data_IF_768095355476
#
_entry.id   IF_768095355476
#
_cell.length_a   1.000
_cell.length_b   1.000
_cell.length_c   1.000
_cell.angle_alpha   90.00
_cell.angle_beta   90.00
_cell.angle_gamma   90.00
#
_symmetry.space_group_name_H-M   'P 1'
#
loop_
_entity.id
_entity.type
_entity.pdbx_description
1 polymer ?
#
# COMPACT_ATOMS: atom_id res chain seq x y z
N UNK A 1 8.18 -10.60 6.24
CA UNK A 1 7.43 -11.60 5.53
C UNK A 1 7.77 -11.37 3.94
N UNK A 2 8.07 -12.64 3.18
CA UNK A 2 8.39 -12.17 1.89
C UNK A 2 7.00 -11.28 1.15
N UNK A 3 7.69 -10.43 -0.08
CA UNK A 3 6.75 -9.94 -0.45
C UNK A 3 6.23 -10.29 -1.75
N UNK A 4 5.43 -11.24 -1.44
CA UNK A 4 4.96 -12.38 -2.27
C UNK A 4 3.65 -10.97 -2.41
N UNK A 5 2.71 -11.73 -3.99
CA UNK A 5 1.43 -10.99 -3.88
C UNK A 5 0.37 -11.44 -3.53
N UNK A 6 -0.62 -11.09 -3.04
CA UNK A 6 -1.44 -11.99 -2.18
C UNK A 6 -2.02 -11.67 -1.16
N UNK A 7 -0.84 -10.65 0.00
CA UNK A 7 -1.46 -10.43 0.99
C UNK A 7 -1.33 -9.16 1.46
N UNK A 8 -1.37 -8.89 2.59
CA UNK A 8 -1.95 -7.56 3.09
C UNK A 8 -0.61 -7.00 4.23
N UNK A 9 -0.02 -6.38 4.11
CA UNK A 9 0.92 -5.73 4.99
C UNK A 9 0.01 -4.73 5.68
N UNK A 10 1.79 -4.76 7.01
CA UNK A 10 1.27 -3.78 8.01
C UNK A 10 2.68 -2.87 7.55
N UNK A 11 2.60 -0.95 8.06
CA UNK A 11 3.80 -0.71 8.60
C UNK A 11 4.77 -1.17 8.47
N UNK A 12 4.81 -2.44 9.39
CA UNK A 12 5.98 -3.07 10.37
C UNK A 12 6.69 -4.36 8.58
N UNK A 13 5.73 -4.85 8.18
CA UNK A 13 6.42 -5.38 7.09
C UNK A 13 7.04 -4.54 5.81
N UNK A 14 5.99 -3.60 5.56
CA UNK A 14 6.31 -3.02 4.34
C UNK A 14 7.81 -2.18 4.60
N UNK A 15 8.39 -1.44 5.77
CA UNK A 15 9.19 -0.56 6.12
C UNK A 15 10.69 -0.90 5.49
N UNK A 16 11.17 -2.24 5.91
CA UNK A 16 12.25 -2.92 5.43
C UNK A 16 12.67 -2.59 3.88
N UNK A 17 11.18 -2.75 2.73
CA UNK A 17 11.67 -2.60 1.57
C UNK A 17 11.28 -0.87 1.05
N UNK A 18 10.37 -0.43 1.67
CA UNK A 18 10.53 1.09 1.20
C UNK A 18 11.33 1.92 1.94
N UNK A 19 12.18 1.37 2.88
CA UNK A 19 12.77 1.89 3.99
C UNK A 19 12.52 3.57 4.44
N UNK A 20 11.01 4.01 4.02
CA UNK A 20 10.57 5.48 4.43
C UNK A 20 9.97 5.38 6.21
N UNK A 21 9.68 6.71 6.05
CA UNK A 21 8.86 6.46 7.40
C UNK A 21 7.23 6.68 7.06
N UNK A 22 6.55 5.70 8.57
CA UNK A 22 4.76 5.84 8.19
C UNK A 22 4.60 7.26 8.37
N UNK A 23 5.03 8.15 8.27
CA UNK A 23 4.27 9.79 8.07
C UNK A 23 4.68 10.02 6.22
N UNK A 24 6.05 9.42 5.74
CA UNK A 24 6.33 9.75 4.72
C UNK A 24 5.63 8.78 3.34
N UNK A 25 5.11 7.70 3.99
CA UNK A 25 4.18 7.17 3.34
C UNK A 25 2.71 7.45 3.55
N UNK A 26 2.05 7.94 4.32
CA UNK A 26 1.34 8.65 4.39
C UNK A 26 0.74 10.09 3.49
N UNK A 27 1.94 10.65 3.68
CA UNK A 27 2.06 12.12 2.94
C UNK A 27 2.03 11.68 1.22
N UNK A 28 2.60 10.26 0.70
CA UNK A 28 2.88 9.82 -0.65
C UNK A 28 1.39 9.28 -0.82
N UNK A 29 0.83 8.54 0.27
CA UNK A 29 -0.90 7.74 0.10
C UNK A 29 -1.89 8.71 -0.25
N UNK A 30 -1.55 10.44 0.37
CA UNK A 30 -2.59 11.00 0.48
C UNK A 30 -2.56 12.14 -1.31
N UNK A 31 -1.41 11.67 -1.76
CA UNK A 31 -0.43 12.70 -3.10
C UNK A 31 -0.41 11.53 -3.89
N UNK A 32 -1.12 10.52 -3.91
CA UNK A 32 -1.84 9.27 -4.82
C UNK A 32 -0.38 8.89 -5.50
N UNK A 33 0.72 9.11 -4.87
CA UNK A 33 2.34 8.54 -4.98
C UNK A 33 2.51 7.26 -4.07
N UNK A 34 1.71 6.78 -3.71
CA UNK A 34 1.86 5.17 -3.03
C UNK A 34 0.23 4.65 -2.69
N UNK A 35 0.38 3.89 -3.08
CA UNK A 35 -0.62 2.71 -3.09
C UNK A 35 -1.25 2.99 -1.73
N UNK A 36 -2.93 2.81 -2.30
CA UNK A 36 -3.60 3.19 -0.98
C UNK A 36 -4.06 1.92 0.05
N UNK A 37 -3.84 2.19 1.26
CA UNK A 37 -3.95 1.14 2.43
C UNK A 37 -5.88 0.99 2.02
N UNK A 38 -5.98 -0.43 2.08
CA UNK A 38 -7.13 -1.09 2.60
C UNK A 38 -7.26 -0.91 4.45
N UNK A 39 -8.39 0.08 4.79
CA UNK A 39 -8.94 0.39 6.18
C UNK A 39 -9.76 -0.88 6.63
N UNK A 40 -9.77 -1.29 7.59
CA UNK A 40 -10.89 -2.33 8.16
C UNK A 40 -11.29 -1.88 9.37
N UNK A 41 -10.49 -0.88 9.54
CA UNK A 41 -10.91 -0.13 11.01
C UNK A 41 -10.35 1.21 11.20
N UNK A 42 -10.83 2.26 12.24
CA UNK A 42 -9.87 3.15 12.32
C UNK A 42 -8.25 3.26 12.62
N UNK A 43 -8.12 1.67 13.38
CA UNK A 43 -6.30 1.64 13.38
C UNK A 43 -5.76 0.80 12.52
N UNK A 44 -6.40 0.33 11.72
CA UNK A 44 -5.86 -1.11 11.26
C UNK A 44 -5.86 -0.25 9.55
N UNK A 45 -4.34 0.06 9.37
CA UNK A 45 -3.76 0.27 7.88
C UNK A 45 -3.23 -0.54 7.47
N UNK A 46 -3.48 -1.34 6.00
CA UNK A 46 -3.13 -2.34 5.94
C UNK A 46 -2.65 -2.04 4.24
N UNK A 47 -1.72 -2.46 3.43
CA UNK A 47 -1.62 -2.00 2.20
C UNK A 47 -1.31 -3.60 1.27
N UNK A 48 -1.89 -3.53 0.00
CA UNK A 48 -1.78 -4.96 -0.48
C UNK A 48 -0.61 -5.22 -1.08
N UNK A 49 0.92 -6.25 -1.03
CA UNK A 49 1.71 -6.64 -1.36
C UNK A 49 1.75 -6.34 -2.83
N UNK A 50 0.55 -6.89 -3.59
CA UNK A 50 0.57 -6.21 -4.68
C UNK A 50 1.31 -5.07 -5.62
N UNK A 51 0.21 -4.11 -4.96
CA UNK A 51 0.52 -2.55 -5.13
C UNK A 51 1.69 -1.98 -5.01
N UNK A 52 2.10 -2.33 -3.65
CA UNK A 52 3.76 -2.49 -3.33
C UNK A 52 4.83 -2.98 -4.24
N UNK A 53 4.24 -3.69 -4.26
CA UNK A 53 5.34 -4.54 -5.37
C UNK A 53 5.49 -3.40 -6.79
N UNK A 54 4.05 -3.62 -7.23
CA UNK A 54 4.25 -2.34 -8.52
C UNK A 54 4.96 -0.89 -8.40
N UNK A 55 4.66 -0.41 -6.71
CA UNK A 55 5.62 0.99 -6.19
C UNK A 55 6.73 0.89 -6.43
N UNK A 56 7.35 -0.46 -5.99
CA UNK A 56 8.87 -0.39 -5.69
C UNK A 56 9.59 -1.01 -7.26
N UNK A 57 8.30 -1.23 -8.51
CA UNK A 57 9.03 -1.53 -9.60
C UNK A 57 9.25 0.13 -10.03
N UNK A 58 8.33 0.87 -9.68
CA UNK A 58 8.54 2.28 -10.43
C UNK A 58 8.09 3.38 -9.31
N UNK A 59 8.44 3.88 -8.60
CA UNK A 59 8.02 4.27 -7.44
C UNK A 59 7.47 5.85 -8.24
N UNK A 60 8.08 6.45 -9.30
CA UNK A 60 8.12 8.02 -9.56
C UNK A 60 7.26 7.86 -11.01
N UNK A 61 6.94 7.18 -11.78
CA UNK A 61 5.88 6.53 -12.38
C UNK A 61 4.29 6.49 -11.63
N UNK A 62 4.57 5.49 -10.67
CA UNK A 62 3.22 4.82 -9.67
C UNK A 62 1.91 6.01 -9.79
N UNK A 63 1.12 5.72 -10.26
CA UNK A 63 -0.20 6.16 -9.66
C UNK A 63 -1.13 5.22 -9.06
N UNK A 64 -1.62 5.36 -7.47
CA UNK A 64 -2.96 4.53 -7.33
C UNK A 64 -3.81 4.42 -7.85
N UNK A 65 -4.49 3.38 -8.37
CA UNK A 65 -5.07 3.11 -9.12
C UNK A 65 -6.56 4.00 -8.07
N UNK A 66 -7.51 4.32 -9.17
CA UNK A 66 -8.71 4.94 -8.46
C UNK A 66 -9.23 3.28 -7.92
N UNK A 67 -10.09 4.30 -6.55
CA UNK A 67 -10.67 2.94 -5.85
C UNK A 67 -12.30 2.46 -6.60
N UNK A 68 -12.21 1.82 -7.84
CA UNK A 68 -12.92 1.04 -8.09
C UNK A 68 -13.45 -0.24 -7.13
N UNK A 69 -14.23 -0.45 -6.27
CA UNK A 69 -14.65 -1.21 -5.62
C UNK A 69 -13.81 -2.61 -5.33
N UNK A 70 -13.73 -2.35 -4.47
CA UNK A 70 -13.23 -3.70 -3.57
C UNK A 70 -14.88 -4.29 -3.23
N UNK A 71 -15.45 -4.30 -4.24
CA UNK A 71 -16.80 -5.45 -4.28
C UNK A 71 -16.90 -6.84 -4.15
N UNK A 72 -16.08 -7.47 -3.21
CA UNK A 72 -16.31 -8.96 -2.90
C UNK A 72 -17.11 -9.05 -1.72
N UNK A 73 -18.35 -8.93 -2.38
CA UNK A 73 -19.79 -9.61 -1.15
C UNK A 73 -19.50 -11.18 -1.73
N UNK A 74 -18.96 -11.60 -0.64
CA UNK A 74 -19.96 -13.21 -0.56
C UNK A 74 -19.70 -13.69 0.99
#
# INVERSE_FOLDING_TARGET
MPLAPGYLLRFADLRPHVRLSRQTVLTLEQAGRFPRAVRFGPRCTLWRSADVIEWLNDPEHYRAPWPMESSHGR
#
